data_IF_062330515040
#
_entry.id   IF_062330515040
#
_cell.length_a   1.000
_cell.length_b   1.000
_cell.length_c   1.000
_cell.angle_alpha   90.00
_cell.angle_beta   90.00
_cell.angle_gamma   90.00
#
_symmetry.space_group_name_H-M   'P 1'
#
loop_
_entity.id
_entity.type
_entity.pdbx_description
1 polymer ?
#
# COMPACT_ATOMS: atom_id res chain seq x y z
N UNK A 1 -11.68 -15.12 18.00
CA UNK A 1 -11.75 -14.11 17.15
C UNK A 1 -10.41 -12.87 18.25
N UNK A 2 -10.10 -12.68 17.64
CA UNK A 2 -8.70 -12.21 18.25
C UNK A 2 -9.06 -10.31 19.11
N UNK A 3 -9.18 -10.52 20.58
CA UNK A 3 -9.64 -9.36 21.06
C UNK A 3 -8.62 -7.81 20.40
N UNK A 4 -8.90 -6.90 20.63
CA UNK A 4 -7.81 -5.48 20.15
C UNK A 4 -6.37 -5.84 21.18
N UNK A 5 -6.55 -6.32 22.47
CA UNK A 5 -5.18 -6.46 23.58
C UNK A 5 -4.71 -7.70 23.16
N UNK A 6 -5.08 -8.63 22.63
CA UNK A 6 -4.67 -9.96 22.17
C UNK A 6 -3.49 -9.87 20.75
N UNK A 7 -4.44 -9.07 20.03
CA UNK A 7 -3.92 -8.32 18.56
C UNK A 7 -2.65 -7.22 19.15
N UNK A 8 -2.82 -6.38 20.06
CA UNK A 8 -1.27 -5.66 20.65
C UNK A 8 -0.03 -6.17 21.22
N UNK A 9 -0.72 -7.19 22.38
CA UNK A 9 0.21 -8.04 22.93
C UNK A 9 0.68 -9.06 21.51
N UNK A 10 0.29 -9.07 20.56
CA UNK A 10 1.40 -9.97 19.29
C UNK A 10 2.28 -9.46 18.64
N UNK A 11 1.91 -7.84 19.10
CA UNK A 11 3.23 -6.91 17.95
C UNK A 11 4.44 -7.38 18.36
N UNK A 12 4.78 -7.31 19.93
CA UNK A 12 6.53 -7.25 19.98
C UNK A 12 6.58 -8.56 19.39
N UNK A 13 6.08 -9.17 19.28
CA UNK A 13 6.74 -11.07 18.31
C UNK A 13 6.58 -10.99 17.07
N UNK A 14 5.80 -10.02 16.46
CA UNK A 14 5.60 -10.09 15.09
C UNK A 14 6.36 -8.92 13.96
N UNK A 15 6.84 -7.81 15.45
CA UNK A 15 8.20 -7.56 14.63
C UNK A 15 9.20 -8.20 15.01
N UNK A 16 9.45 -8.72 16.07
CA UNK A 16 10.98 -9.71 15.96
C UNK A 16 11.14 -10.57 14.61
N UNK A 17 9.84 -11.52 14.47
CA UNK A 17 10.06 -12.15 13.63
C UNK A 17 10.33 -11.18 12.18
N UNK A 18 9.64 -9.89 11.96
CA UNK A 18 9.71 -9.31 10.30
C UNK A 18 11.41 -9.27 10.48
N UNK A 19 11.88 -8.19 11.52
CA UNK A 19 13.04 -7.52 11.70
C UNK A 19 14.27 -8.80 11.43
N UNK A 20 14.22 -9.87 11.74
CA UNK A 20 14.86 -11.03 11.76
C UNK A 20 14.88 -11.81 10.61
N UNK A 21 14.21 -11.48 9.71
CA UNK A 21 14.24 -12.23 7.94
C UNK A 21 15.56 -11.83 7.86
N UNK A 22 16.43 -12.68 6.75
CA UNK A 22 17.60 -11.91 6.16
C UNK A 22 16.48 -10.71 5.24
N UNK A 23 17.86 -10.24 4.68
CA UNK A 23 17.37 -9.08 3.51
C UNK A 23 17.17 -9.47 2.48
N UNK A 24 17.40 -10.67 1.66
CA UNK A 24 17.57 -10.97 0.23
C UNK A 24 15.76 -11.74 0.57
N UNK A 25 15.41 -12.49 1.85
CA UNK A 25 13.95 -13.01 1.88
C UNK A 25 13.09 -11.78 2.42
N UNK A 26 13.26 -10.59 3.13
CA UNK A 26 12.64 -9.51 2.96
C UNK A 26 12.05 -9.02 1.50
N UNK A 27 13.19 -8.48 1.14
CA UNK A 27 13.50 -8.23 -0.73
C UNK A 27 11.97 -9.12 -1.21
N UNK A 28 12.33 -10.28 -1.03
CA UNK A 28 11.31 -11.30 -2.31
C UNK A 28 9.98 -11.11 -1.75
N UNK A 29 9.47 -11.07 -0.36
CA UNK A 29 8.36 -11.21 -0.07
C UNK A 29 7.63 -9.48 -0.32
N UNK A 30 8.59 -8.44 -0.58
CA UNK A 30 8.32 -7.50 -0.45
C UNK A 30 7.60 -7.00 -2.14
N UNK A 31 8.99 -7.45 -2.94
CA UNK A 31 8.38 -7.94 -4.37
C UNK A 31 6.99 -8.37 -4.75
N UNK A 32 6.91 -9.49 -4.22
CA UNK A 32 5.20 -10.42 -4.53
C UNK A 32 4.54 -9.19 -3.67
N UNK A 33 4.55 -8.50 -2.79
CA UNK A 33 3.59 -7.83 -2.12
C UNK A 33 3.46 -6.57 -3.23
N UNK A 34 4.33 -5.96 -4.05
CA UNK A 34 4.49 -4.76 -4.32
C UNK A 34 3.50 -5.14 -6.00
N UNK A 35 3.84 -6.40 -6.38
CA UNK A 35 3.11 -6.95 -7.61
C UNK A 35 1.16 -7.23 -7.15
N UNK A 36 1.46 -8.20 -5.70
CA UNK A 36 -0.78 -8.10 -6.03
C UNK A 36 -1.43 -6.72 -5.26
N UNK A 37 -0.67 -5.56 -4.92
CA UNK A 37 -1.24 -4.28 -4.87
C UNK A 37 -1.43 -3.42 -6.65
N UNK A 38 -0.05 -3.55 -7.17
CA UNK A 38 -0.32 -3.49 -8.58
C UNK A 38 -1.51 -4.65 -9.38
N UNK A 39 -1.52 -5.67 -9.27
CA UNK A 39 -2.22 -6.31 -9.84
C UNK A 39 -4.21 -6.07 -9.54
N UNK A 40 -4.02 -6.04 -8.10
CA UNK A 40 -5.19 -4.95 -7.82
C UNK A 40 -5.80 -3.74 -8.24
N UNK A 41 -4.48 -2.99 -8.46
CA UNK A 41 -4.25 -1.74 -9.18
C UNK A 41 -4.73 -1.50 -11.06
N UNK A 42 -4.30 -2.94 -11.75
CA UNK A 42 -4.78 -3.61 -12.82
C UNK A 42 -6.65 -3.71 -12.68
N UNK A 43 -6.86 -4.25 -12.38
CA UNK A 43 -8.40 -5.14 -11.64
C UNK A 43 -9.22 -3.73 -11.56
N UNK A 44 -8.80 -2.73 -10.82
CA UNK A 44 -9.47 -1.63 -10.65
C UNK A 44 -9.68 -0.48 -11.79
N UNK A 45 -8.46 -0.37 -12.32
CA UNK A 45 -8.62 0.42 -13.62
C UNK A 45 -9.21 -0.34 -14.36
N UNK A 46 -9.63 -1.89 -14.81
CA UNK A 46 -10.70 -2.19 -15.90
C UNK A 46 -12.07 -1.80 -14.56
N UNK A 47 -12.28 -2.20 -13.46
CA UNK A 47 -13.76 -2.04 -13.01
C UNK A 47 -14.20 -0.38 -12.98
N UNK A 48 -13.15 0.75 -12.62
CA UNK A 48 -13.88 1.59 -13.59
C UNK A 48 -14.00 1.85 -14.74
N UNK A 49 -13.31 1.64 -15.60
CA UNK A 49 -13.36 1.74 -17.32
C UNK A 49 -14.73 1.14 -17.66
N UNK A 50 -15.07 -0.25 -17.09
CA UNK A 50 -16.14 -0.81 -17.54
C UNK A 50 -17.25 -0.78 -16.67
N UNK A 51 -17.43 -0.04 -15.20
CA UNK A 51 -18.10 -0.04 -14.68
C UNK A 51 -18.23 1.35 -14.10
N UNK A 52 -18.05 1.79 -12.95
CA UNK A 52 -17.83 2.82 -12.46
C UNK A 52 -16.22 2.87 -11.31
N UNK A 53 -16.36 3.80 -10.59
CA UNK A 53 -15.56 4.25 -9.08
C UNK A 53 -15.83 2.98 -8.36
N UNK A 54 -17.03 2.98 -7.92
CA UNK A 54 -17.65 1.84 -6.73
C UNK A 54 -17.06 0.76 -7.75
N UNK A 55 -17.14 -0.03 -8.67
CA UNK A 55 -16.68 -1.41 -9.03
C UNK A 55 -14.87 -0.95 -8.89
N UNK A 56 -14.42 0.11 -9.49
CA UNK A 56 -12.75 -0.22 -8.78
C UNK A 56 -12.56 -0.28 -7.76
N UNK A 57 -13.40 0.20 -6.61
CA UNK A 57 -12.70 0.29 -5.71
C UNK A 57 -13.36 -1.00 -4.84
N UNK A 58 -14.39 -1.60 -5.54
CA UNK A 58 -14.64 -2.97 -4.74
C UNK A 58 -13.52 -4.21 -5.35
N UNK A 59 -13.01 -3.77 -6.26
CA UNK A 59 -12.81 -4.84 -7.26
C UNK A 59 -10.57 -4.83 -6.21
N UNK A 60 -10.04 -3.21 -6.08
CA UNK A 60 -8.97 -3.38 -5.28
C UNK A 60 -8.25 -3.95 -3.91
N UNK A 61 -9.93 -4.48 -2.39
CA UNK A 61 -8.93 -4.91 -1.92
C UNK A 61 -8.91 -6.68 -1.61
N UNK A 62 -8.48 -7.16 -3.03
CA UNK A 62 -8.02 -8.61 -3.57
C UNK A 62 -6.50 -8.25 -3.14
N UNK A 63 -5.78 -7.36 -3.49
CA UNK A 63 -4.52 -6.75 -3.26
C UNK A 63 -4.04 -6.91 -2.15
N UNK A 64 -4.43 -6.48 -1.13
CA UNK A 64 -4.18 -6.26 0.33
C UNK A 64 -4.33 -7.93 0.87
N UNK A 65 -5.52 -8.93 0.31
CA UNK A 65 -6.11 -9.87 0.71
C UNK A 65 -5.23 -11.15 0.33
N UNK A 66 -4.28 -11.04 -1.30
CA UNK A 66 -3.33 -11.31 -1.71
C UNK A 66 -2.11 -11.76 -0.77
N UNK A 67 -2.01 -10.25 -0.12
CA UNK A 67 -0.84 -9.88 0.55
C UNK A 67 -0.62 -10.60 1.69
N UNK A 68 -2.46 -10.76 2.70
CA UNK A 68 -1.78 -11.02 3.62
C UNK A 68 -2.33 -12.44 4.04
N UNK A 69 -2.73 -13.15 3.27
CA UNK A 69 -3.06 -14.86 2.75
C UNK A 69 -1.67 -15.58 2.18
N UNK A 70 -1.32 -14.56 1.47
CA UNK A 70 -0.08 -15.44 0.67
C UNK A 70 1.13 -15.41 1.12
N UNK A 71 1.20 -14.00 2.72
CA UNK A 71 2.42 -13.83 3.52
C UNK A 71 3.32 -13.02 2.74
N UNK A 72 3.21 -12.28 2.31
CA UNK A 72 4.24 -11.06 1.53
C UNK A 72 4.09 -9.80 2.37
N UNK A 73 5.65 -8.61 2.02
CA UNK A 73 5.82 -7.60 2.81
C UNK A 73 5.27 -6.57 2.40
N UNK A 74 4.15 -5.55 3.30
CA UNK A 74 4.02 -4.58 2.38
C UNK A 74 4.28 -3.06 3.56
N UNK A 75 5.07 -2.26 2.71
CA UNK A 75 5.61 -1.16 3.68
C UNK A 75 4.28 -0.33 4.42
N UNK A 76 3.33 -0.37 3.82
CA UNK A 76 1.99 0.88 4.64
C UNK A 76 1.47 -0.24 5.67
N UNK A 77 1.63 -1.26 5.64
CA UNK A 77 1.34 -2.05 6.67
C UNK A 77 2.35 -2.71 7.92
N UNK A 78 3.39 -2.26 6.95
CA UNK A 78 4.73 -2.50 8.04
C UNK A 78 5.19 -0.88 8.94
N UNK A 79 4.30 0.03 8.38
CA UNK A 79 4.06 1.31 9.53
C UNK A 79 3.72 0.62 11.17
N UNK A 80 3.23 -0.43 11.60
CA UNK A 80 2.47 -0.85 12.31
C UNK A 80 3.71 -1.10 13.63
N UNK A 81 5.02 -1.24 12.51
CA UNK A 81 6.35 -2.14 13.09
C UNK A 81 6.60 -0.85 14.00
N UNK A 82 6.43 0.66 14.46
CA UNK A 82 6.33 1.93 15.19
C UNK A 82 5.81 0.80 16.91
N UNK A 83 4.94 -0.09 17.22
CA UNK A 83 4.15 -1.07 18.27
C UNK A 83 6.01 -1.73 18.87
N UNK A 84 6.60 -2.65 17.95
CA UNK A 84 7.02 -3.31 18.61
C UNK A 84 8.75 -2.23 19.00
N UNK A 85 8.62 -1.47 18.28
CA UNK A 85 9.94 0.07 18.36
C UNK A 85 9.64 0.59 19.77
N UNK A 86 8.70 0.93 20.10
CA UNK A 86 8.20 1.28 21.22
C UNK A 86 8.12 0.58 22.48
N UNK A 87 7.67 -0.39 22.24
CA UNK A 87 8.10 -1.30 23.19
C UNK A 87 9.25 -2.35 23.59
N UNK A 88 10.35 -1.33 22.90
CA UNK A 88 11.37 -1.82 23.19
C UNK A 88 12.09 -3.74 22.42
N UNK A 89 10.97 -4.55 21.56
CA UNK A 89 11.48 -5.54 21.30
C UNK A 89 12.27 -5.73 19.82
N UNK A 90 11.82 -4.26 19.41
CA UNK A 90 13.14 -4.22 17.70
C UNK A 90 13.63 -2.97 18.07
N UNK A 91 14.56 -2.36 17.42
CA UNK A 91 15.02 -1.36 17.48
C UNK A 91 14.55 -0.57 16.44
N UNK A 92 14.72 0.94 16.42
CA UNK A 92 14.57 1.86 15.37
C UNK A 92 14.79 1.64 14.68
N UNK A 93 16.29 1.29 14.68
CA UNK A 93 17.44 1.43 13.37
C UNK A 93 16.92 -0.46 12.42
N UNK A 94 16.28 -1.30 13.09
CA UNK A 94 15.95 -2.81 12.68
C UNK A 94 14.63 -2.35 12.47
N UNK A 95 13.53 -1.37 12.55
CA UNK A 95 12.56 -1.12 11.75
C UNK A 95 12.97 -0.31 10.40
N UNK A 96 13.31 1.20 10.82
CA UNK A 96 13.91 1.80 9.32
C UNK A 96 14.59 0.95 8.17
N UNK A 97 14.94 -0.13 8.56
CA UNK A 97 15.93 -1.15 7.52
C UNK A 97 14.91 -2.26 7.32
N UNK A 98 13.68 -2.30 7.39
CA UNK A 98 12.90 -2.85 7.43
C UNK A 98 12.15 -2.33 6.17
N UNK A 99 11.42 -0.93 6.76
CA UNK A 99 10.70 -0.73 5.75
C UNK A 99 11.58 -0.09 4.43
N UNK A 100 12.86 0.49 4.40
CA UNK A 100 13.40 0.78 3.21
C UNK A 100 13.73 -0.27 2.61
N UNK A 101 14.00 -2.01 2.92
CA UNK A 101 13.71 -2.88 2.16
C UNK A 101 12.22 -3.58 1.53
N UNK A 102 11.73 -3.03 2.29
CA UNK A 102 9.95 -3.31 2.03
C UNK A 102 9.56 -2.45 0.86
N UNK A 103 9.98 -0.94 1.19
CA UNK A 103 9.68 -0.20 -0.04
C UNK A 103 10.51 -0.25 -1.27
N UNK A 104 12.01 -0.72 -1.45
CA UNK A 104 12.24 -0.64 -2.20
C UNK A 104 12.02 -2.09 -3.15
N UNK A 105 11.54 -2.98 -2.48
CA UNK A 105 10.87 -4.52 -3.05
C UNK A 105 9.39 -4.22 -3.86
N UNK A 106 8.93 -3.43 -2.97
CA UNK A 106 7.08 -3.33 -3.16
C UNK A 106 7.12 -1.85 -4.55
N UNK A 107 8.40 -0.99 -4.91
CA UNK A 107 8.65 -0.18 -5.96
C UNK A 107 9.04 -1.06 -7.25
N UNK A 108 10.02 -2.06 -6.87
CA UNK A 108 10.28 -3.00 -8.13
C UNK A 108 9.16 -4.04 -8.26
N UNK A 109 8.23 -4.49 -7.61
CA UNK A 109 7.46 -5.60 -8.07
C UNK A 109 6.07 -4.97 -8.35
N UNK A 110 5.76 -3.66 -8.22
CA UNK A 110 5.00 -2.74 -8.51
C UNK A 110 5.14 -2.20 -10.23
N UNK A 111 6.63 -1.37 -10.35
CA UNK A 111 7.08 -1.23 -11.88
C UNK A 111 7.08 -2.33 -12.95
N UNK A 112 7.10 -3.25 -12.20
CA UNK A 112 7.44 -4.64 -12.98
C UNK A 112 6.18 -4.99 -13.31
N UNK A 113 5.17 -5.08 -13.02
CA UNK A 113 3.61 -5.28 -13.28
C UNK A 113 3.43 -3.90 -14.17
N UNK A 114 3.45 -2.75 -13.94
CA UNK A 114 3.24 -1.65 -14.54
C UNK A 114 3.83 -2.04 -16.36
N UNK A 115 5.33 -2.17 -15.97
CA UNK A 115 6.03 -2.64 -17.61
C UNK A 115 5.35 -4.00 -18.26
N UNK A 116 4.85 -4.96 -17.62
CA UNK A 116 4.63 -6.12 -17.86
C UNK A 116 3.00 -6.04 -18.49
N UNK A 117 1.79 -5.20 -17.80
CA UNK A 117 0.73 -4.89 -18.22
C UNK A 117 0.64 -3.80 -19.98
N UNK A 118 1.38 -2.88 -19.67
CA UNK A 118 2.01 -1.98 -20.70
C UNK A 118 2.37 -2.61 -21.96
N UNK A 119 3.12 -3.16 -21.71
CA UNK A 119 4.03 -4.25 -22.90
C UNK A 119 3.21 -5.38 -23.71
N UNK A 120 2.91 -6.01 -22.55
CA UNK A 120 1.71 -7.14 -23.09
C UNK A 120 0.59 -6.46 -23.43
N UNK A 121 0.28 -5.22 -23.75
CA UNK A 121 -1.10 -4.65 -24.62
C UNK A 121 -2.39 -4.72 -23.79
N UNK A 122 -2.37 -4.80 -22.43
CA UNK A 122 -3.46 -5.37 -21.33
C UNK A 122 -3.77 -4.12 -21.18
N UNK A 123 -3.99 -2.79 -21.53
CA UNK A 123 -4.35 -1.84 -21.74
C UNK A 123 -5.09 -1.17 -22.74
N UNK A 124 -4.34 -2.17 -24.29
CA UNK A 124 -5.21 -1.61 -25.41
C UNK A 124 -6.82 -1.93 -25.00
N UNK A 125 -6.88 -0.04 -25.91
CA UNK A 125 -7.88 0.43 -25.91
C UNK A 125 -8.67 1.37 -24.64
N UNK A 126 -7.57 1.08 -23.20
CA UNK A 126 -8.09 2.04 -21.89
C UNK A 126 -6.49 2.75 -22.15
N UNK A 127 -5.95 3.11 -22.35
CA UNK A 127 -4.35 3.83 -22.35
C UNK A 127 -4.94 5.51 -21.88
N UNK A 128 -6.05 6.04 -22.15
CA UNK A 128 -6.59 7.44 -22.11
C UNK A 128 -6.88 7.16 -20.62
N UNK A 129 -7.35 6.30 -19.77
CA UNK A 129 -7.68 6.30 -18.57
C UNK A 129 -6.40 5.96 -17.62
N UNK A 130 -5.65 4.77 -18.12
CA UNK A 130 -4.24 5.20 -17.54
C UNK A 130 -3.72 6.34 -17.41
N UNK A 131 -2.99 7.01 -18.26
CA UNK A 131 -2.46 8.04 -18.51
C UNK A 131 -3.08 9.31 -17.53
N UNK A 132 -4.79 9.44 -18.23
CA UNK A 132 -5.23 10.48 -17.25
C UNK A 132 -5.18 10.10 -15.56
N UNK A 133 -5.45 8.96 -15.38
CA UNK A 133 -5.19 8.51 -13.73
C UNK A 133 -3.84 8.89 -12.63
N UNK A 134 -2.98 8.41 -13.95
CA UNK A 134 -1.44 8.66 -13.53
C UNK A 134 -1.00 10.88 -13.29
N UNK A 135 -1.88 11.17 -14.63
CA UNK A 135 -1.32 12.55 -14.50
C UNK A 135 -1.76 13.33 -13.21
N UNK A 136 -3.30 12.53 -12.88
CA UNK A 136 -4.24 13.52 -11.72
C UNK A 136 -3.49 13.14 -10.40
N UNK A 137 -2.67 11.92 -10.42
CA UNK A 137 -1.77 11.75 -8.71
C UNK A 137 -0.76 12.92 -8.92
N UNK A 138 0.17 12.64 -10.27
CA UNK A 138 1.03 13.54 -10.37
C UNK A 138 1.10 14.56 -10.41
N UNK A 139 -0.18 15.60 -10.75
CA UNK A 139 -1.04 16.91 -10.72
C UNK A 139 -1.07 17.34 -9.10
N UNK A 140 -1.75 16.37 -7.76
CA UNK A 140 -1.77 16.80 -6.81
C UNK A 140 -0.85 17.56 -6.09
N UNK A 141 -1.01 18.51 -5.39
CA UNK A 141 -0.97 19.49 -4.60
C UNK A 141 -0.21 18.53 -3.13
N UNK A 142 0.99 19.24 -3.05
CA UNK A 142 1.63 18.37 -1.78
C UNK A 142 0.80 18.01 -0.72
N UNK A 143 0.08 19.25 0.10
CA UNK A 143 -0.82 19.52 0.94
C UNK A 143 -1.60 18.05 0.87
N UNK A 144 -2.39 17.98 -0.05
CA UNK A 144 -3.38 17.39 -0.39
C UNK A 144 -2.65 15.80 -0.59
N UNK A 145 -1.77 15.23 -1.40
CA UNK A 145 -1.42 14.40 -1.56
C UNK A 145 -0.74 13.75 0.31
N UNK A 146 -0.04 14.73 0.98
CA UNK A 146 -0.01 14.42 2.28
C UNK A 146 -0.90 13.97 3.40
N UNK A 147 -2.11 14.59 3.47
CA UNK A 147 -3.30 14.53 4.02
C UNK A 147 -4.41 13.04 3.64
N UNK A 148 -3.96 13.44 2.41
CA UNK A 148 -4.85 11.87 1.55
C UNK A 148 -3.91 10.90 1.97
N UNK A 149 -2.53 11.03 1.93
CA UNK A 149 -1.69 9.63 2.20
C UNK A 149 -1.84 9.34 4.08
N UNK A 150 -2.13 10.00 4.84
CA UNK A 150 -2.72 9.88 6.68
C UNK A 150 -3.64 8.98 6.41
N UNK A 151 -4.58 9.46 5.62
CA UNK A 151 -6.15 8.94 5.63
C UNK A 151 -6.68 7.48 5.20
N UNK A 152 -5.03 7.54 4.06
CA UNK A 152 -5.22 6.15 3.54
C UNK A 152 -4.93 5.28 4.25
N UNK A 153 -3.61 5.90 5.23
CA UNK A 153 -2.87 4.46 5.72
C UNK A 153 -3.38 4.40 6.98
N UNK A 154 -4.14 5.11 8.07
CA UNK A 154 -5.27 5.41 8.79
C UNK A 154 -5.67 3.92 8.56
N UNK A 155 -6.62 3.86 7.30
CA UNK A 155 -7.49 2.57 7.01
C UNK A 155 -6.76 1.32 6.76
N UNK A 156 -5.40 1.33 5.78
CA UNK A 156 -4.64 0.18 5.71
C UNK A 156 -4.34 -0.30 6.95
N UNK A 157 -3.78 0.52 7.62
CA UNK A 157 -3.55 -0.24 9.15
C UNK A 157 -4.62 -0.60 9.84
N UNK A 158 -5.87 -0.39 10.22
CA UNK A 158 -7.47 -0.38 10.37
C UNK A 158 -7.54 -2.01 9.56
N UNK A 159 -7.33 -2.45 8.39
CA UNK A 159 -7.40 -3.81 7.70
C UNK A 159 -6.56 -4.48 7.97
N UNK A 160 -5.55 -4.20 8.21
CA UNK A 160 -4.20 -5.34 8.72
C UNK A 160 -4.78 -6.07 10.28
N UNK A 161 -5.14 -4.45 10.91
CA UNK A 161 -5.65 -5.02 12.59
C UNK A 161 -6.62 -5.78 12.67
N UNK A 162 -7.77 -5.90 11.95
CA UNK A 162 -8.93 -6.43 11.69
C UNK A 162 -8.67 -7.45 11.16
N UNK A 163 -7.87 -7.71 10.18
CA UNK A 163 -7.65 -9.27 9.44
C UNK A 163 -7.19 -10.36 10.47
N UNK A 164 -5.96 -9.28 11.39
CA UNK A 164 -5.50 -10.31 12.16
C UNK A 164 -6.29 -10.75 13.53
N UNK A 165 -7.40 -10.17 14.18
CA UNK A 165 -8.69 -10.26 14.70
C UNK A 165 -9.49 -11.79 14.61
N UNK A 166 -9.18 -11.93 12.99
CA UNK A 166 -10.10 -13.38 12.01
C UNK A 166 -9.17 -14.42 12.09
N UNK A 167 -9.70 -15.73 12.83
CA UNK A 167 -8.70 -16.77 12.44
C UNK A 167 -9.21 -17.88 11.57
N UNK A 168 -9.81 -17.50 10.50
CA UNK A 168 -9.90 -18.08 9.17
C UNK A 168 -9.38 -16.99 8.29
N UNK A 169 -9.75 -17.56 6.71
CA UNK A 169 -9.09 -16.98 5.84
C UNK A 169 -10.34 -16.05 5.22
N UNK A 170 -12.03 -16.34 5.53
CA UNK A 170 -13.06 -15.39 4.95
C UNK A 170 -13.11 -14.43 5.80
N UNK A 171 -13.19 -14.58 7.21
CA UNK A 171 -12.82 -13.67 8.40
C UNK A 171 -11.71 -12.60 8.10
N UNK A 172 -10.50 -12.93 7.55
CA UNK A 172 -9.41 -12.11 7.06
C UNK A 172 -9.90 -11.16 6.01
N UNK A 173 -10.54 -11.39 5.14
CA UNK A 173 -10.78 -11.03 3.94
C UNK A 173 -12.15 -9.79 4.35
N UNK A 174 -12.86 -10.52 5.16
CA UNK A 174 -14.57 -9.69 5.72
C UNK A 174 -13.72 -8.06 6.26
N UNK A 175 -12.64 -8.83 7.16
CA UNK A 175 -12.44 -7.47 7.99
C UNK A 175 -11.85 -6.39 7.55
N UNK A 176 -10.82 -6.87 6.07
CA UNK A 176 -9.63 -6.08 5.66
C UNK A 176 -10.48 -5.47 4.46
N UNK A 177 -11.50 -6.23 4.04
CA UNK A 177 -12.38 -5.35 2.57
C UNK A 177 -12.57 -3.99 3.10
N UNK A 178 -13.52 -3.40 3.62
CA UNK A 178 -13.97 -2.50 3.86
C UNK A 178 -13.08 -1.14 4.34
N UNK A 179 -12.16 -1.26 4.89
CA UNK A 179 -11.22 -0.05 5.12
C UNK A 179 -11.11 -0.30 4.05
N UNK A 180 -10.45 -1.28 3.09
CA UNK A 180 -9.71 -0.89 2.06
C UNK A 180 -10.62 -0.53 0.47
N UNK A 181 -11.60 -0.64 0.45
CA UNK A 181 -12.73 -0.20 -0.27
C UNK A 181 -13.29 0.77 -0.16
N UNK A 182 -13.18 1.99 1.43
CA UNK A 182 -13.25 3.13 1.67
C UNK A 182 -12.63 3.90 0.94
N UNK A 183 -10.66 3.20 1.47
CA UNK A 183 -10.12 4.27 0.87
C UNK A 183 -9.63 4.84 -0.41
N UNK A 184 -10.14 4.02 -1.52
CA UNK A 184 -10.10 3.81 -2.89
C UNK A 184 -11.23 4.74 -3.17
N UNK A 185 -12.29 4.20 -2.82
CA UNK A 185 -14.06 5.39 -3.35
C UNK A 185 -13.26 6.36 -2.81
N UNK A 186 -13.11 7.23 -1.70
CA UNK A 186 -12.86 8.22 -1.11
C UNK A 186 -11.13 8.83 -1.87
N UNK A 187 -11.27 8.09 -2.59
CA UNK A 187 -9.52 8.56 -3.50
C UNK A 187 -8.26 9.14 -2.29
N UNK A 188 -8.30 8.43 -1.62
CA UNK A 188 -7.19 8.34 -0.63
C UNK A 188 -5.54 8.03 -1.34
N UNK A 189 -4.57 8.24 -1.22
CA UNK A 189 -3.37 7.82 -1.48
C UNK A 189 -2.15 7.31 -1.01
N UNK A 190 -2.11 5.80 -1.69
CA UNK A 190 -1.46 4.98 -0.86
C UNK A 190 -0.25 4.78 -2.27
N UNK A 191 0.75 5.08 -1.48
CA UNK A 191 2.33 5.07 -2.03
C UNK A 191 2.48 4.03 -2.71
N UNK A 192 2.12 2.81 -2.46
CA UNK A 192 2.74 1.52 -3.06
C UNK A 192 1.52 1.46 -4.52
N UNK A 193 0.09 1.66 -4.16
CA UNK A 193 -0.82 1.61 -5.28
C UNK A 193 0.23 2.83 -6.70
N UNK A 194 0.47 3.90 -5.53
CA UNK A 194 0.87 5.00 -6.73
C UNK A 194 2.28 4.50 -7.35
N UNK A 195 3.19 3.39 -6.61
CA UNK A 195 4.09 2.88 -7.35
C UNK A 195 3.83 2.01 -9.19
N UNK A 196 2.46 1.92 -8.57
CA UNK A 196 2.02 1.15 -10.43
C UNK A 196 1.84 2.12 -10.72
N UNK A 197 0.56 3.07 -10.30
CA UNK A 197 -0.65 3.93 -11.33
C UNK A 197 0.53 4.38 -12.32
N UNK A 198 1.59 5.65 -11.53
CA UNK A 198 2.39 6.33 -12.26
C UNK A 198 3.75 5.79 -13.24
N UNK A 199 4.19 4.33 -12.78
CA UNK A 199 5.14 4.03 -14.17
C UNK A 199 4.19 3.81 -15.01
N UNK A 200 2.82 3.22 -15.13
CA UNK A 200 1.92 2.68 -15.79
C UNK A 200 1.27 3.75 -16.60
N UNK A 201 1.10 4.68 -16.34
CA UNK A 201 0.81 5.75 -17.38
C UNK A 201 2.10 6.92 -17.65
N UNK A 202 3.28 6.34 -17.18
CA UNK A 202 4.21 6.87 -18.18
C UNK A 202 4.56 6.16 -19.41
N UNK A 203 4.92 4.89 -18.77
CA UNK A 203 4.72 3.68 -20.11
C UNK A 203 3.70 3.63 -20.81
N UNK A 204 2.38 4.15 -20.52
CA UNK A 204 1.78 4.23 -21.76
C UNK A 204 1.42 5.20 -22.59
N UNK A 205 2.02 6.76 -22.01
CA UNK A 205 2.20 7.54 -22.64
C UNK A 205 3.20 7.60 -23.60
N UNK A 206 4.48 7.10 -23.43
CA UNK A 206 5.69 6.35 -24.36
C UNK A 206 4.87 5.13 -24.94
N UNK A 207 4.21 4.47 -25.15
CA UNK A 207 3.66 3.36 -25.98
C UNK A 207 2.95 4.48 -26.86
N UNK A 208 1.76 5.22 -26.54
CA UNK A 208 1.18 5.79 -27.34
C UNK A 208 2.00 7.21 -28.01
N UNK A 209 2.70 7.60 -28.04
CA UNK A 209 3.58 8.47 -28.25
C UNK A 209 2.58 9.76 -27.90
N UNK A 210 1.84 9.96 -26.35
CA UNK A 210 1.37 10.97 -25.87
C UNK A 210 2.10 11.87 -25.34
N UNK A 211 2.28 13.19 -25.44
CA UNK A 211 3.40 14.03 -24.52
C UNK A 211 2.23 13.95 -23.12
N UNK A 212 2.61 13.31 -21.80
CA UNK A 212 1.96 14.16 -21.16
C UNK A 212 3.04 15.26 -19.91
N UNK A 213 2.87 16.75 -19.85
CA UNK A 213 3.78 17.68 -19.59
C UNK A 213 3.90 17.35 -18.38
N UNK A 214 3.03 16.49 -17.57
CA UNK A 214 3.51 16.29 -15.50
C UNK A 214 3.48 15.34 -15.35
N UNK A 215 3.70 14.10 -16.41
CA UNK A 215 3.56 13.15 -15.89
C UNK A 215 5.44 12.25 -16.46
N UNK A 216 6.07 12.56 -15.24
CA UNK A 216 7.31 12.13 -14.95
C UNK A 216 8.18 11.55 -14.07
N UNK A 217 9.31 11.27 -14.14
CA UNK A 217 10.18 10.63 -12.91
C UNK A 217 10.31 11.60 -11.86
N UNK A 218 10.17 12.72 -12.26
CA UNK A 218 10.24 13.73 -11.13
C UNK A 218 9.22 14.48 -10.26
N UNK A 219 8.00 14.34 -11.05
CA UNK A 219 6.56 14.64 -10.61
C UNK A 219 6.01 13.30 -9.54
N UNK A 220 6.81 11.82 -10.55
CA UNK A 220 6.51 10.72 -9.82
C UNK A 220 6.70 10.73 -8.34
N UNK A 221 8.49 10.60 -8.47
CA UNK A 221 9.22 10.68 -7.14
C UNK A 221 9.09 11.91 -6.11
N UNK A 222 9.34 12.71 -6.50
CA UNK A 222 8.98 13.91 -5.53
C UNK A 222 7.58 14.62 -5.41
N UNK A 223 6.82 14.74 -6.49
CA UNK A 223 5.86 15.52 -6.48
C UNK A 223 4.74 14.24 -5.50
N UNK A 224 4.49 13.30 -6.12
CA UNK A 224 3.66 12.24 -5.21
C UNK A 224 4.56 11.55 -4.25
N UNK A 225 4.79 10.35 -4.80
CA UNK A 225 5.43 9.11 -3.98
C UNK A 225 6.17 9.79 -2.58
N UNK A 226 7.02 10.64 -2.32
CA UNK A 226 7.37 11.64 -1.45
C UNK A 226 6.27 11.89 -0.18
N UNK A 227 5.91 12.87 -0.54
CA UNK A 227 4.63 13.35 0.55
C UNK A 227 3.53 12.12 0.59
N UNK A 228 2.91 11.50 -0.16
CA UNK A 228 1.77 10.37 -0.11
C UNK A 228 2.97 9.31 1.23
N UNK A 229 4.12 8.84 0.60
CA UNK A 229 4.89 8.04 1.55
C UNK A 229 5.03 8.46 3.03
N UNK A 230 5.18 9.76 3.04
CA UNK A 230 5.06 10.67 4.44
C UNK A 230 3.71 10.72 5.37
N UNK A 231 2.78 11.24 4.69
CA UNK A 231 1.52 10.91 5.00
C UNK A 231 1.17 9.20 5.32
N UNK A 232 1.14 8.37 4.74
CA UNK A 232 1.62 6.82 4.61
C UNK A 232 1.87 6.68 6.23
N UNK A 233 3.80 7.15 6.37
CA UNK A 233 4.09 6.84 7.73
C UNK A 233 3.59 7.13 8.65
N UNK A 234 2.91 8.85 8.71
CA UNK A 234 1.98 9.28 9.73
C UNK A 234 1.04 8.41 10.44
N UNK A 235 -0.03 8.25 9.02
CA UNK A 235 -1.17 7.78 9.52
C UNK A 235 -1.01 6.12 9.99
N UNK A 236 0.17 5.36 9.69
CA UNK A 236 -0.35 4.24 10.17
C UNK A 236 0.41 4.03 11.58
N UNK A 237 1.47 5.22 11.75
CA UNK A 237 2.23 5.03 13.02
C UNK A 237 1.41 5.77 14.31
N UNK A 238 0.80 6.67 13.82
CA UNK A 238 -0.75 7.01 14.67
C UNK A 238 -1.77 5.93 15.20
N UNK A 239 -1.75 5.00 14.52
CA UNK A 239 -2.79 4.12 14.25
C UNK A 239 -1.90 2.67 15.58
N UNK A 240 -1.03 2.98 15.04
CA UNK A 240 0.05 1.86 16.12
C UNK A 240 0.20 2.75 17.28
N UNK A 241 0.52 3.78 17.26
CA UNK A 241 0.84 5.25 18.69
C UNK A 241 -0.71 4.81 19.62
N UNK A 242 -1.74 4.93 19.24
CA UNK A 242 -3.05 5.25 19.80
C UNK A 242 -3.29 3.48 20.25
N UNK A 243 -3.16 2.46 19.73
CA UNK A 243 -3.35 1.22 20.03
C UNK A 243 -2.50 0.70 21.17
N UNK A 244 -0.64 0.78 20.67
CA UNK A 244 -0.13 0.89 21.88
C UNK A 244 -0.84 1.70 23.69
N UNK A 245 -0.78 2.42 22.88
CA UNK A 245 -0.94 3.69 24.35
C UNK A 245 -2.26 2.88 24.98
N UNK A 246 -3.40 2.56 24.50
CA UNK A 246 -4.59 2.19 25.24
C UNK A 246 -4.56 0.42 25.37
N UNK A 247 -3.39 -0.17 25.31
CA UNK A 247 -3.81 -1.90 25.18
C UNK A 247 -2.64 -2.20 25.90
N UNK A 248 -1.51 -1.68 25.58
CA UNK A 248 0.16 -1.85 26.18
C UNK A 248 0.89 -1.32 26.96
N UNK A 249 0.33 0.69 27.57
CA UNK A 249 0.79 0.68 28.43
C UNK A 249 -0.54 0.48 29.98
N UNK A 250 0.19 -0.24 30.74
CA UNK A 250 -0.10 -0.20 32.23
C UNK A 250 -0.70 1.30 32.46
N UNK A 251 -1.50 1.59 33.12
CA UNK A 251 -1.70 2.46 33.85
C UNK A 251 -0.86 2.54 35.03
#
# INVERSE_FOLDING_TARGET
MGSPIEIARSYPEIGRAKVSMSPLRTLLLAILAGMFIALAGVGATFGNVYGNKIVGAAVFPAGLAMVIIAGSELFTGNCLLIIPALEKAITVRQMLRNWALVYAGNLIGAVLIAAMTVGGGTFDGVYDTVIATAAAKAALPLPAALLRGILCNILVCLAVWMAMAAKNVTGKIAGLYFPIFLFVLCGFEHCVANMFYLPAGIFAAARCGVSAENLTVYTMCIGNLLPVTLGNIIGGCAVGLVYRTVYLREK
#
